data_IF_996049300833
#
_entry.id   IF_996049300833
#
_cell.length_a   1.000
_cell.length_b   1.000
_cell.length_c   1.000
_cell.angle_alpha   90.00
_cell.angle_beta   90.00
_cell.angle_gamma   90.00
#
_symmetry.space_group_name_H-M   'P 1'
#
loop_
_entity.id
_entity.type
_entity.pdbx_description
1 polymer ?
#
# COMPACT_ATOMS: atom_id res chain seq x y z
N UNK A 1 15.93 9.43 -3.93
CA UNK A 1 17.73 8.54 -4.16
C UNK A 1 16.93 6.99 -4.41
N UNK A 2 18.13 6.23 -5.13
CA UNK A 2 17.71 4.78 -5.75
C UNK A 2 18.38 3.87 -4.35
N UNK A 3 17.47 2.97 -4.14
CA UNK A 3 18.02 2.09 -3.59
C UNK A 3 17.86 0.69 -3.46
N UNK A 4 19.18 -0.47 -3.65
CA UNK A 4 18.77 -2.01 -3.69
C UNK A 4 19.18 -2.53 -2.99
N UNK A 5 18.29 -3.30 -1.98
CA UNK A 5 17.99 -4.14 -0.59
C UNK A 5 18.41 -5.91 -1.06
N UNK A 6 19.16 -6.44 -0.63
CA UNK A 6 19.45 -7.95 -1.23
C UNK A 6 18.63 -8.52 0.14
N UNK A 7 17.89 -9.27 0.14
CA UNK A 7 17.89 -10.43 1.88
C UNK A 7 17.73 -11.44 1.18
N UNK A 8 17.65 -12.38 1.81
CA UNK A 8 17.55 -14.07 2.02
C UNK A 8 16.76 -14.81 3.02
N UNK A 9 15.96 -16.07 2.21
CA UNK A 9 14.83 -16.39 3.33
C UNK A 9 15.68 -17.55 3.46
N UNK A 10 15.78 -16.93 4.97
CA UNK A 10 16.02 -18.34 5.93
C UNK A 10 15.32 -19.36 6.26
N UNK A 11 14.34 -19.31 6.61
CA UNK A 11 13.33 -20.16 6.75
C UNK A 11 13.50 -21.56 6.26
N UNK A 12 12.97 -22.88 7.41
CA UNK A 12 13.18 -23.64 6.02
C UNK A 12 11.46 -23.46 5.45
N UNK A 13 11.61 -23.91 4.18
CA UNK A 13 10.10 -24.04 3.29
C UNK A 13 9.85 -25.26 2.97
N UNK A 14 8.50 -25.15 3.04
CA UNK A 14 7.91 -26.75 2.84
C UNK A 14 7.94 -26.88 1.22
N UNK A 15 8.23 -27.80 1.00
CA UNK A 15 8.49 -28.28 -0.14
C UNK A 15 7.41 -29.68 -0.72
N UNK A 16 5.61 -29.44 -0.81
CA UNK A 16 5.25 -30.05 -0.75
C UNK A 16 3.59 -29.10 -1.79
N UNK A 17 3.73 -27.84 -1.38
CA UNK A 17 2.78 -27.16 -2.14
C UNK A 17 3.44 -26.38 -2.97
N UNK A 18 3.69 -26.17 -4.02
CA UNK A 18 4.08 -25.16 -4.43
C UNK A 18 3.67 -24.01 -4.56
N UNK A 19 3.87 -22.44 -4.98
CA UNK A 19 3.55 -21.37 -4.16
C UNK A 19 2.96 -21.06 -2.60
N UNK A 20 4.30 -20.66 -2.21
CA UNK A 20 4.54 -20.63 -0.96
C UNK A 20 4.48 -19.46 -0.50
N UNK A 21 3.07 -18.55 0.24
CA UNK A 21 3.17 -17.36 0.77
C UNK A 21 3.86 -16.89 1.65
N UNK A 22 4.66 -15.60 1.19
CA UNK A 22 5.26 -15.06 2.32
C UNK A 22 5.28 -13.59 2.63
N UNK A 23 5.03 -12.87 3.42
CA UNK A 23 4.87 -11.92 4.16
C UNK A 23 5.80 -11.28 5.32
N UNK A 24 6.36 -10.43 4.50
CA UNK A 24 7.47 -9.83 5.63
C UNK A 24 7.55 -8.17 5.55
N UNK A 25 7.20 -8.22 7.12
CA UNK A 25 7.64 -6.52 7.47
C UNK A 25 9.17 -5.75 7.30
N UNK A 26 9.12 -4.52 6.43
CA UNK A 26 10.03 -4.02 5.83
C UNK A 26 10.33 -2.49 6.54
N UNK A 27 11.13 -2.43 7.30
CA UNK A 27 11.27 -0.82 7.69
C UNK A 27 12.52 0.02 6.59
N UNK A 28 11.89 0.23 5.74
CA UNK A 28 12.18 1.26 4.74
C UNK A 28 13.42 2.70 5.16
N UNK A 29 12.60 3.30 6.05
CA UNK A 29 13.43 4.04 6.80
C UNK A 29 15.02 3.74 7.64
N UNK A 30 15.00 2.08 8.17
CA UNK A 30 15.87 2.00 8.79
C UNK A 30 17.26 1.50 7.57
N UNK A 31 16.45 0.71 6.36
CA UNK A 31 17.23 0.82 5.15
C UNK A 31 17.36 1.83 4.48
N UNK A 32 17.30 3.19 4.68
CA UNK A 32 17.64 4.09 3.97
C UNK A 32 18.78 4.90 4.90
N UNK A 33 18.22 4.63 6.28
CA UNK A 33 19.30 5.61 7.77
C UNK A 33 21.06 4.40 7.24
N UNK A 34 20.80 3.25 6.85
CA UNK A 34 21.96 2.41 6.96
C UNK A 34 22.84 2.88 5.81
N UNK A 35 22.28 2.82 4.67
CA UNK A 35 22.53 3.54 3.94
C UNK A 35 23.09 4.84 3.51
N UNK A 36 23.23 5.69 4.88
CA UNK A 36 23.05 7.39 5.25
C UNK A 36 22.69 7.59 4.08
N UNK A 37 21.24 7.43 3.90
CA UNK A 37 20.61 7.94 2.52
C UNK A 37 19.90 9.06 3.55
N UNK A 38 18.58 9.63 2.42
CA UNK A 38 18.17 10.74 2.98
C UNK A 38 16.43 10.78 2.42
N UNK A 39 16.00 11.24 2.99
CA UNK A 39 14.04 11.11 2.18
C UNK A 39 13.85 10.30 2.88
N UNK A 40 12.00 10.12 2.71
CA UNK A 40 11.08 9.63 2.87
C UNK A 40 10.67 7.77 1.97
N UNK A 41 9.95 7.10 1.95
CA UNK A 41 9.70 6.12 0.96
C UNK A 41 9.06 6.89 -0.22
N UNK A 42 9.12 6.23 -1.47
CA UNK A 42 7.91 6.80 -2.41
C UNK A 42 7.71 5.29 -2.61
N UNK A 43 6.42 4.55 -2.20
CA UNK A 43 5.88 3.57 -2.41
C UNK A 43 5.61 2.90 -3.34
N UNK A 44 5.27 3.73 -4.49
CA UNK A 44 5.08 3.72 -5.95
C UNK A 44 6.18 2.53 -6.57
N UNK A 45 7.17 2.88 -6.50
CA UNK A 45 8.97 2.69 -7.12
C UNK A 45 9.49 1.26 -6.23
N UNK A 46 8.51 0.30 -5.81
CA UNK A 46 8.97 -0.63 -4.78
C UNK A 46 8.67 -1.74 -6.04
N UNK A 47 9.84 -2.34 -5.87
CA UNK A 47 10.31 -3.39 -6.68
C UNK A 47 10.72 -4.82 -6.23
N UNK A 48 10.07 -6.03 -6.16
CA UNK A 48 10.74 -7.47 -5.81
C UNK A 48 11.48 -7.79 -6.84
N UNK A 49 12.93 -7.97 -6.75
CA UNK A 49 13.37 -9.21 -7.77
C UNK A 49 13.83 -10.60 -7.16
N UNK A 50 13.57 -11.45 -7.98
CA UNK A 50 14.26 -12.54 -8.09
C UNK A 50 16.15 -12.53 -8.65
N UNK A 51 16.60 -12.73 -7.15
CA UNK A 51 18.02 -13.16 -7.65
C UNK A 51 18.66 -14.28 -8.31
N UNK A 52 17.48 -15.11 -8.51
CA UNK A 52 18.17 -16.60 -9.64
C UNK A 52 17.69 -16.27 -11.13
N UNK A 53 16.77 -15.67 -11.46
CA UNK A 53 16.74 -15.06 -13.04
C UNK A 53 16.33 -13.69 -12.99
N UNK A 54 16.85 -12.85 -12.22
CA UNK A 54 16.82 -11.24 -12.64
C UNK A 54 14.84 -10.80 -12.77
N UNK A 55 14.10 -11.45 -12.55
CA UNK A 55 12.62 -11.22 -12.71
C UNK A 55 12.14 -10.53 -11.94
N UNK A 56 11.32 -9.33 -12.22
CA UNK A 56 10.64 -8.42 -11.25
C UNK A 56 9.50 -9.65 -10.70
N UNK A 57 9.23 -9.68 -9.28
CA UNK A 57 7.82 -10.48 -8.77
C UNK A 57 6.71 -9.58 -8.81
N UNK A 58 5.97 -9.85 -8.78
CA UNK A 58 4.44 -8.91 -8.56
C UNK A 58 4.37 -9.27 -7.08
N UNK A 59 4.19 -8.57 -6.22
CA UNK A 59 3.80 -8.29 -4.82
C UNK A 59 2.49 -7.42 -4.19
N UNK A 60 2.45 -7.62 -3.32
CA UNK A 60 0.94 -6.98 -2.63
C UNK A 60 2.05 -6.11 -1.45
N UNK A 61 1.40 -4.95 -1.06
CA UNK A 61 1.94 -3.82 -0.06
C UNK A 61 0.84 -4.02 0.76
N UNK A 62 1.13 -3.86 2.24
CA UNK A 62 -0.19 -3.46 3.15
C UNK A 62 -0.40 -1.78 3.36
N UNK A 63 -1.44 -1.59 3.66
CA UNK A 63 -2.25 -0.16 3.53
C UNK A 63 -1.28 0.94 4.43
N UNK A 64 -0.27 0.12 5.69
CA UNK A 64 0.83 1.00 6.37
C UNK A 64 1.37 2.08 5.41
N UNK A 65 2.07 1.41 4.11
CA UNK A 65 3.02 2.18 3.11
C UNK A 65 2.43 2.95 2.16
N UNK A 66 1.08 3.20 2.16
CA UNK A 66 0.03 4.26 1.96
C UNK A 66 0.83 5.66 2.83
N UNK A 67 1.17 5.61 3.81
CA UNK A 67 1.32 6.46 4.51
C UNK A 67 2.25 6.78 5.47
N UNK A 68 3.78 5.54 5.56
CA UNK A 68 4.60 5.15 6.00
C UNK A 68 5.47 4.55 5.44
N UNK A 69 6.95 4.40 6.20
CA UNK A 69 7.72 3.85 5.67
C UNK A 69 8.29 2.92 6.11
N UNK A 70 7.02 2.15 6.77
CA UNK A 70 7.29 0.77 7.64
C UNK A 70 5.86 0.14 7.28
N UNK A 71 6.15 -1.23 6.69
CA UNK A 71 4.60 -2.38 6.24
C UNK A 71 5.34 -3.19 5.67
N UNK A 72 4.53 -3.87 4.88
CA UNK A 72 4.66 -5.26 4.15
C UNK A 72 4.57 -5.50 3.13
N UNK A 73 5.72 -6.49 2.56
CA UNK A 73 5.27 -6.96 0.92
C UNK A 73 4.86 -8.55 1.09
N UNK A 74 4.21 -8.49 0.57
CA UNK A 74 3.76 -9.92 0.37
C UNK A 74 3.80 -10.62 -1.18
N UNK A 75 4.07 -11.48 -1.10
CA UNK A 75 4.41 -12.27 -2.69
C UNK A 75 4.93 -13.97 -2.30
N UNK A 76 4.87 -14.86 -3.06
CA UNK A 76 4.67 -15.93 -3.46
C UNK A 76 6.05 -16.69 -4.28
N UNK A 77 6.80 -17.49 -3.39
CA UNK A 77 8.01 -18.35 -3.94
C UNK A 77 7.36 -19.28 -4.78
N UNK A 78 7.74 -19.74 -6.05
CA UNK A 78 7.68 -20.46 -7.09
C UNK A 78 8.25 -21.62 -6.97
N UNK A 79 9.43 -21.57 -5.92
CA UNK A 79 10.35 -22.90 -5.73
C UNK A 79 11.09 -22.95 -4.41
N UNK A 80 11.15 -23.72 -3.64
CA UNK A 80 11.78 -23.65 -2.67
C UNK A 80 13.06 -23.47 -2.61
N UNK A 81 13.58 -23.47 -3.52
CA UNK A 81 15.38 -23.15 -4.30
C UNK A 81 15.84 -21.72 -4.42
N UNK A 82 14.32 -21.37 -4.62
CA UNK A 82 14.64 -19.67 -4.68
C UNK A 82 14.62 -18.85 -3.53
N UNK A 83 15.75 -18.33 -2.95
CA UNK A 83 15.88 -17.72 -1.54
C UNK A 83 16.18 -16.42 -1.74
N UNK A 84 17.11 -15.95 -2.26
CA UNK A 84 17.74 -14.60 -2.15
C UNK A 84 16.85 -14.37 -3.11
N UNK A 85 16.67 -12.73 -3.06
CA UNK A 85 15.92 -12.04 -3.53
C UNK A 85 16.31 -10.40 -3.35
N UNK A 86 16.27 -9.05 -4.21
CA UNK A 86 16.51 -7.75 -4.00
C UNK A 86 15.43 -6.81 -3.74
N UNK A 87 15.07 -5.78 -3.06
CA UNK A 87 13.92 -4.89 -2.91
C UNK A 87 14.67 -3.82 -3.01
N UNK A 88 14.32 -3.39 -4.48
CA UNK A 88 14.51 -2.09 -5.06
C UNK A 88 13.67 -0.50 -4.88
N UNK A 89 13.74 0.50 -4.10
CA UNK A 89 12.79 1.24 -4.17
C UNK A 89 13.81 2.78 -4.21
N UNK A 90 12.90 3.90 -4.40
CA UNK A 90 13.32 5.38 -4.46
C UNK A 90 12.82 6.08 -3.36
N UNK A 91 13.14 7.11 -2.81
CA UNK A 91 12.92 8.33 -1.85
C UNK A 91 12.40 9.30 -2.57
N UNK A 92 11.59 9.91 -1.76
CA UNK A 92 10.83 11.17 -1.82
C UNK A 92 12.28 12.37 -1.16
N UNK A 93 12.70 13.44 -1.51
CA UNK A 93 13.15 14.35 -1.13
C UNK A 93 12.35 15.21 0.09
N UNK A 94 12.55 16.09 0.99
CA UNK A 94 11.75 16.73 1.69
C UNK A 94 10.94 17.63 0.79
N UNK A 95 9.67 17.88 0.82
CA UNK A 95 8.94 18.66 0.20
C UNK A 95 8.27 18.33 -0.96
N UNK A 96 8.73 16.55 -1.46
CA UNK A 96 7.95 15.77 -2.37
C UNK A 96 6.83 15.38 -1.76
N UNK A 97 5.95 15.36 -2.62
CA UNK A 97 4.46 14.87 -2.54
C UNK A 97 4.63 12.97 -2.68
N UNK A 98 4.10 12.48 -1.43
CA UNK A 98 3.58 11.34 -1.52
C UNK A 98 3.16 10.68 -2.80
N UNK A 99 3.07 10.05 -4.13
CA UNK A 99 2.24 9.79 -4.85
C UNK A 99 1.36 9.11 -4.83
N UNK A 100 -0.13 9.22 -5.04
CA UNK A 100 -1.10 8.33 -5.17
C UNK A 100 -0.84 7.22 -5.89
N UNK A 101 -1.15 5.85 -5.16
CA UNK A 101 -1.00 4.15 -5.50
C UNK A 101 -1.66 4.32 -6.94
N UNK A 102 -1.47 3.94 -8.23
CA UNK A 102 -2.50 3.15 -8.92
C UNK A 102 -2.83 1.98 -8.58
N UNK A 103 -3.85 1.46 -8.84
CA UNK A 103 -4.10 0.20 -8.60
C UNK A 103 -2.75 -1.51 -8.91
N UNK A 104 -2.33 -1.65 -8.28
CA UNK A 104 -1.11 -2.88 -8.21
C UNK A 104 -1.84 -3.77 -8.96
N UNK A 105 -1.32 -4.91 -9.51
CA UNK A 105 -1.13 -5.95 -9.86
C UNK A 105 -0.47 -6.97 -8.87
N UNK A 106 -1.78 -7.50 -7.92
CA UNK A 106 -0.89 -8.34 -6.78
C UNK A 106 -1.17 -10.00 -7.21
N UNK A 107 -0.39 -10.65 -6.62
CA UNK A 107 -0.43 -12.32 -6.69
C UNK A 107 -1.59 -12.77 -5.63
N UNK A 108 -1.78 -13.88 -5.99
CA UNK A 108 -3.01 -14.79 -5.53
C UNK A 108 -2.24 -15.27 -4.20
N UNK A 109 -1.44 -13.93 -3.22
CA UNK A 109 -1.17 -14.59 -1.99
C UNK A 109 -2.34 -13.90 -0.93
N UNK A 110 -3.05 -15.09 -0.72
CA UNK A 110 -4.59 -14.79 -0.36
C UNK A 110 -4.15 -14.91 1.30
N UNK A 111 -4.94 -13.73 1.86
CA UNK A 111 -5.34 -13.18 3.07
C UNK A 111 -6.36 -12.27 3.19
N UNK A 112 -8.00 -12.50 3.16
CA UNK A 112 -9.16 -12.06 3.39
C UNK A 112 -10.10 -12.54 2.09
N UNK A 113 -11.07 -11.71 2.76
CA UNK A 113 -12.32 -12.03 1.75
C UNK A 113 -12.52 -11.48 0.30
N UNK A 114 -11.96 -9.89 -0.08
CA UNK A 114 -11.53 -9.18 -0.78
C UNK A 114 -10.94 -10.19 -2.05
N UNK A 115 -11.65 -9.87 -3.40
CA UNK A 115 -11.16 -10.54 -4.22
C UNK A 115 -10.99 -8.62 -5.17
N UNK A 116 -9.82 -9.11 -5.63
CA UNK A 116 -9.58 -7.89 -6.19
C UNK A 116 -9.44 -7.75 -7.89
N UNK A 117 -9.36 -7.16 -8.72
CA UNK A 117 -9.33 -7.18 -10.18
C UNK A 117 -8.20 -7.17 -10.35
N UNK A 118 -7.60 -8.23 -11.13
CA UNK A 118 -6.07 -8.46 -11.67
C UNK A 118 -6.02 -7.70 -12.86
N UNK A 119 -6.40 -6.90 -13.68
CA UNK A 119 -6.13 -6.38 -14.85
C UNK A 119 -5.93 -5.28 -15.42
N UNK A 120 -5.82 -4.77 -16.30
CA UNK A 120 -5.65 -3.38 -17.09
C UNK A 120 -6.45 -2.69 -17.03
N UNK A 121 -7.89 -3.22 -16.91
CA UNK A 121 -9.08 -2.06 -17.23
C UNK A 121 -9.27 -1.61 -15.98
N UNK A 122 -10.37 -0.21 -16.47
CA UNK A 122 -10.70 0.16 -15.45
C UNK A 122 -12.08 -0.77 -15.10
N UNK A 123 -11.97 -0.32 -13.56
CA UNK A 123 -12.91 -1.37 -12.78
C UNK A 123 -14.04 -0.46 -11.65
N UNK A 124 -15.47 -0.41 -11.91
CA UNK A 124 -15.90 0.73 -10.82
C UNK A 124 -16.15 0.03 -9.28
N UNK A 125 -15.52 1.56 -8.90
CA UNK A 125 -15.77 1.06 -7.54
C UNK A 125 -17.39 1.66 -6.99
N UNK A 126 -17.57 0.54 -6.25
CA UNK A 126 -18.54 0.59 -5.55
C UNK A 126 -18.57 1.33 -3.68
N UNK A 127 -19.12 2.07 -3.46
CA UNK A 127 -19.66 2.49 -1.82
C UNK A 127 -20.78 2.76 -1.59
N UNK A 128 -21.31 2.72 -0.42
CA UNK A 128 -22.78 2.75 -0.08
C UNK A 128 -23.44 3.89 -0.30
N UNK A 129 -22.08 4.75 1.10
CA UNK A 129 -22.20 6.54 1.42
C UNK A 129 -20.77 6.67 1.01
N UNK A 130 -20.71 7.59 0.20
CA UNK A 130 -19.66 8.49 -0.83
C UNK A 130 -19.70 9.76 -0.89
N UNK A 131 -18.87 10.62 -1.24
CA UNK A 131 -18.83 12.22 -0.91
C UNK A 131 -17.35 12.20 -2.08
N UNK A 132 -16.96 13.65 -2.86
CA UNK A 132 -16.17 13.77 -3.40
C UNK A 132 -15.25 14.78 -3.13
N UNK A 133 -14.07 14.82 -2.15
CA UNK A 133 -13.38 15.77 -1.67
C UNK A 133 -12.09 15.82 -1.83
N UNK A 134 -11.43 17.13 -2.04
CA UNK A 134 -9.81 18.10 -2.18
C UNK A 134 -9.38 17.37 -0.59
N UNK A 135 -8.95 16.03 -0.37
CA UNK A 135 -8.40 15.72 0.58
C UNK A 135 -6.70 16.04 0.77
N UNK A 136 -6.30 16.24 0.12
CA UNK A 136 -4.85 16.36 0.15
C UNK A 136 -4.49 18.01 -0.90
N UNK A 137 -5.25 18.56 -0.83
CA UNK A 137 -4.87 19.86 -1.11
C UNK A 137 -4.52 19.85 -2.68
N UNK A 138 -4.76 19.16 -3.42
CA UNK A 138 -3.37 18.90 -4.92
C UNK A 138 -4.88 19.68 -6.14
N UNK A 139 -6.16 20.03 -5.78
CA UNK A 139 -7.28 20.85 -6.28
C UNK A 139 -8.12 19.65 -6.95
N UNK A 140 -8.07 18.69 -6.81
CA UNK A 140 -8.33 17.27 -7.40
C UNK A 140 -9.64 16.69 -6.11
N UNK A 141 -11.01 16.29 -6.67
CA UNK A 141 -11.75 16.10 -5.92
C UNK A 141 -11.61 14.10 -5.74
N UNK A 142 -11.00 13.43 -4.71
CA UNK A 142 -10.66 12.36 -3.93
C UNK A 142 -12.25 11.75 -3.77
N UNK A 143 -12.20 10.19 -4.23
CA UNK A 143 -13.50 9.43 -4.19
C UNK A 143 -13.20 8.96 -2.45
N UNK A 144 -14.07 9.79 -1.40
CA UNK A 144 -14.43 8.94 -0.41
C UNK A 144 -15.67 8.83 0.65
N UNK A 145 -15.32 7.81 1.83
CA UNK A 145 -16.80 7.19 1.68
C UNK A 145 -16.22 6.57 2.96
N UNK A 146 -17.53 5.32 3.40
CA UNK A 146 -16.79 4.58 5.08
C UNK A 146 -16.67 3.32 4.27
N UNK A 147 -16.82 2.62 5.33
CA UNK A 147 -16.25 0.91 4.41
C UNK A 147 -16.64 0.15 5.96
N UNK A 148 -17.47 -0.74 6.12
CA UNK A 148 -17.98 -1.41 6.98
C UNK A 148 -17.57 -2.73 7.85
N UNK A 149 -16.78 -3.50 6.92
CA UNK A 149 -15.84 -4.69 6.54
C UNK A 149 -14.48 -4.67 7.11
N UNK A 150 -13.67 -5.91 7.66
CA UNK A 150 -12.30 -6.05 7.65
C UNK A 150 -11.74 -5.97 6.38
N UNK A 151 -10.43 -5.71 6.34
CA UNK A 151 -9.86 -5.92 4.86
C UNK A 151 -9.00 -7.10 4.70
N UNK A 152 -8.18 -7.36 6.06
CA UNK A 152 -7.50 -8.30 6.11
C UNK A 152 -7.46 -8.58 7.93
N UNK A 153 -7.08 -10.00 8.08
CA UNK A 153 -6.44 -10.03 9.83
C UNK A 153 -5.51 -8.91 10.24
N UNK A 154 -5.46 -8.22 11.63
CA UNK A 154 -4.78 -7.33 11.77
C UNK A 154 -5.41 -5.89 11.29
N UNK A 155 -6.10 -5.63 10.49
CA UNK A 155 -6.53 -4.25 10.33
C UNK A 155 -7.89 -3.96 11.22
N UNK A 156 -7.86 -3.05 11.37
CA UNK A 156 -8.99 -2.03 11.93
C UNK A 156 -10.55 -2.62 11.12
N UNK A 157 -11.45 -3.08 12.13
CA UNK A 157 -12.89 -3.13 11.50
C UNK A 157 -12.96 -1.69 11.09
N UNK A 158 -13.52 -1.50 9.81
CA UNK A 158 -14.84 -0.50 9.03
C UNK A 158 -13.53 0.88 9.19
N UNK A 159 -13.96 1.91 9.00
CA UNK A 159 -12.90 2.80 8.79
C UNK A 159 -13.96 3.88 8.03
N UNK A 160 -13.19 5.17 8.02
CA UNK A 160 -13.59 6.10 7.04
C UNK A 160 -12.26 5.92 5.44
N UNK A 161 -12.63 6.00 4.27
CA UNK A 161 -11.61 5.35 3.48
C UNK A 161 -12.01 6.57 2.20
N UNK A 162 -10.24 6.41 1.62
CA UNK A 162 -10.49 7.63 0.39
C UNK A 162 -9.79 6.24 -1.03
N UNK A 163 -10.49 7.23 -2.31
CA UNK A 163 -10.19 6.51 -3.62
C UNK A 163 -9.01 7.65 -3.97
N UNK A 164 -7.93 7.91 -3.50
CA UNK A 164 -7.11 9.35 -4.24
C UNK A 164 -7.38 9.48 -5.75
N UNK A 165 -7.46 10.44 -6.35
CA UNK A 165 -7.62 11.05 -7.62
C UNK A 165 -6.47 11.04 -8.35
N UNK A 166 -6.53 10.27 -9.56
CA UNK A 166 -5.32 9.24 -10.64
C UNK A 166 -5.67 9.65 -11.84
N UNK A 167 -4.78 9.59 -13.12
CA UNK A 167 -5.40 10.12 -13.97
C UNK A 167 -5.45 11.29 -14.58
N UNK A 168 -5.43 11.45 -15.79
CA UNK A 168 -5.85 12.94 -16.34
C UNK A 168 -6.89 14.12 -15.84
N UNK A 169 -7.18 15.27 -15.89
CA UNK A 169 -8.07 15.96 -15.35
C UNK A 169 -9.65 15.49 -16.28
N UNK A 170 -9.66 15.42 -17.47
CA UNK A 170 -10.79 14.66 -18.54
C UNK A 170 -11.35 12.91 -17.56
N UNK A 171 -10.35 12.87 -17.05
CA UNK A 171 -10.92 11.31 -16.84
C UNK A 171 -11.03 11.34 -15.57
N UNK A 172 -12.23 10.94 -14.60
CA UNK A 172 -12.44 10.49 -13.79
C UNK A 172 -11.79 9.04 -13.21
N UNK A 173 -10.42 8.56 -12.97
CA UNK A 173 -9.93 7.45 -11.87
C UNK A 173 -10.01 8.00 -10.46
N UNK A 174 -9.68 6.82 -9.89
CA UNK A 174 -9.26 6.85 -8.71
C UNK A 174 -8.49 5.69 -8.32
N UNK A 175 -7.36 5.76 -7.83
CA UNK A 175 -5.92 4.72 -7.62
C UNK A 175 -6.44 3.58 -6.10
N UNK A 176 -5.79 3.20 -5.66
CA UNK A 176 -5.68 2.22 -4.75
C UNK A 176 -6.88 2.82 -3.27
N UNK A 177 -7.35 2.10 -2.49
CA UNK A 177 -8.11 2.51 -1.02
C UNK A 177 -6.76 2.52 -0.24
N UNK A 178 -6.80 4.39 0.15
CA UNK A 178 -6.51 4.48 1.22
C UNK A 178 -7.39 4.79 2.24
N UNK A 179 -7.02 3.88 3.69
CA UNK A 179 -7.73 4.07 4.82
C UNK A 179 -7.07 5.65 5.62
N UNK A 180 -8.15 6.23 5.53
CA UNK A 180 -8.00 7.45 6.52
C UNK A 180 -7.69 7.32 7.99
N UNK A 181 -6.97 7.87 8.54
CA UNK A 181 -6.02 8.17 9.97
C UNK A 181 -6.28 9.71 10.33
N UNK A 182 -6.11 9.84 11.89
CA UNK A 182 -6.63 10.83 12.12
C UNK A 182 -5.57 11.36 13.44
N UNK A 183 -5.08 12.16 13.95
CA UNK A 183 -3.76 12.66 14.87
C UNK A 183 -4.89 13.40 15.89
N UNK A 184 -4.65 13.65 17.47
CA UNK A 184 -5.05 14.12 17.78
C UNK A 184 -4.59 15.24 18.34
N UNK A 185 -5.19 16.63 18.39
CA UNK A 185 -4.84 17.57 18.43
C UNK A 185 -2.75 17.82 19.34
N UNK A 186 -2.35 18.26 18.66
CA UNK A 186 -1.03 18.10 19.35
C UNK A 186 0.15 16.76 19.40
N UNK A 187 -0.30 15.42 18.86
CA UNK A 187 -0.03 14.25 18.49
C UNK A 187 0.79 14.04 17.62
N UNK A 188 1.48 13.16 17.26
CA UNK A 188 2.33 12.97 16.14
C UNK A 188 1.55 11.46 15.65
N UNK A 189 1.01 10.76 16.76
CA UNK A 189 0.42 9.40 16.71
C UNK A 189 -0.47 9.44 15.51
N UNK A 190 -0.64 8.95 14.52
CA UNK A 190 -1.95 8.25 13.33
C UNK A 190 -2.84 7.25 14.43
N UNK A 191 -3.49 7.57 14.42
CA UNK A 191 -4.86 6.55 14.72
C UNK A 191 -5.90 6.38 13.67
N UNK A 192 -6.38 5.06 13.65
CA UNK A 192 -7.38 4.72 12.58
C UNK A 192 -9.17 4.96 13.38
N UNK A 193 -9.91 5.43 12.70
CA UNK A 193 -11.25 6.08 12.80
C UNK A 193 -11.99 4.53 13.62
N UNK A 194 -12.36 5.04 15.04
CA UNK A 194 -12.38 3.37 15.61
C UNK A 194 -14.27 3.56 15.39
N UNK A 195 -14.63 2.52 14.56
CA UNK A 195 -16.19 2.05 15.19
C UNK A 195 -16.43 1.72 13.60
N UNK A 196 -17.94 1.10 13.40
CA UNK A 196 -19.02 1.05 12.41
C UNK A 196 -19.24 2.37 12.06
N UNK A 197 -19.26 2.85 10.59
CA UNK A 197 -19.55 3.90 9.92
C UNK A 197 -20.43 3.69 8.57
N UNK A 198 -21.23 3.99 8.88
CA UNK A 198 -22.21 3.87 7.77
C UNK A 198 -22.21 5.33 6.81
N UNK A 199 -21.99 6.49 7.19
CA UNK A 199 -22.36 7.31 6.54
C UNK A 199 -21.14 8.47 6.76
N UNK A 200 -20.46 9.25 6.75
CA UNK A 200 -19.54 10.31 7.08
C UNK A 200 -19.46 11.95 6.36
N UNK A 201 -19.59 12.51 6.68
CA UNK A 201 -19.13 14.03 6.17
C UNK A 201 -18.14 14.40 6.18
N UNK A 202 -17.61 15.38 5.71
CA UNK A 202 -16.22 15.79 5.39
C UNK A 202 -16.44 17.83 5.30
N UNK A 203 -15.54 18.30 6.28
CA UNK A 203 -15.70 19.75 5.87
C UNK A 203 -14.59 20.32 6.66
N UNK A 204 -13.47 21.49 5.64
CA UNK A 204 -12.71 21.84 6.27
C UNK A 204 -13.02 22.53 7.54
N UNK A 205 -12.13 22.65 8.57
CA UNK A 205 -12.02 23.27 9.85
C UNK A 205 -11.08 24.51 9.48
N UNK A 206 -11.41 25.57 8.91
CA UNK A 206 -10.93 26.92 9.13
C UNK A 206 -10.56 27.22 10.02
#
# INVERSE_FOLDING_TARGET
MRYAVPFSITSTLPADLGHIPISADIDFAELVQKAEGEGRLNPASIQLVDCADGSVIRHGLSEDLAHADFGRIEFPIRDVTRRDYEIRFETLMPGERRPHLAPPKVPLVGVGDLLRANDDAPHPVTLHSFDLRDLDGDGRADLIGTWNYYHRPGTPISGVIAYPRIGTEDEFRVGDLVRLRYRDPGSSTLHYFPGTYLEAAFGDLT
#
